data_IF_628476901634
#
_entry.id   IF_628476901634
#
_cell.length_a   1.000
_cell.length_b   1.000
_cell.length_c   1.000
_cell.angle_alpha   90.00
_cell.angle_beta   90.00
_cell.angle_gamma   90.00
#
_symmetry.space_group_name_H-M   'P 1'
#
loop_
_entity.id
_entity.type
_entity.pdbx_description
1 polymer ?
#
# COMPACT_ATOMS: atom_id res chain seq x y z
N UNK A 1 10.05 2.29 3.12
CA UNK A 1 10.06 4.02 2.57
C UNK A 1 10.26 4.54 3.79
N UNK A 2 11.18 5.30 3.82
CA UNK A 2 11.67 6.27 5.03
C UNK A 2 11.22 7.91 4.83
N UNK A 3 10.15 7.77 3.69
CA UNK A 3 9.62 9.65 3.53
C UNK A 3 10.61 10.40 3.08
N UNK A 4 12.23 9.77 2.64
CA UNK A 4 13.35 11.34 2.03
C UNK A 4 13.12 10.69 0.69
N UNK A 5 13.47 12.14 -0.13
CA UNK A 5 14.10 11.63 -1.21
C UNK A 5 15.25 11.03 -1.02
N UNK A 6 15.09 9.94 -2.43
CA UNK A 6 16.42 9.15 -2.85
C UNK A 6 16.59 9.36 -4.02
N UNK A 7 18.01 9.43 -4.18
CA UNK A 7 18.61 9.35 -6.16
C UNK A 7 19.06 7.58 -6.23
N UNK A 8 18.21 7.04 -6.99
CA UNK A 8 18.35 5.95 -7.53
C UNK A 8 19.53 6.20 -8.92
N UNK A 9 20.30 5.87 -9.36
CA UNK A 9 21.41 6.00 -11.02
C UNK A 9 21.49 4.43 -11.29
N UNK A 10 21.17 3.76 -11.81
CA UNK A 10 21.64 3.16 -13.22
C UNK A 10 22.66 3.06 -13.98
N UNK A 11 23.94 1.91 -14.15
CA UNK A 11 24.81 2.65 -14.96
C UNK A 11 24.94 0.92 -15.71
N UNK A 12 24.87 1.29 -17.14
CA UNK A 12 25.06 0.03 -17.70
C UNK A 12 26.36 0.25 -18.78
N UNK A 13 27.35 -0.45 -18.61
CA UNK A 13 28.60 -0.78 -19.10
C UNK A 13 28.72 -1.54 -19.98
N UNK A 14 28.53 -2.00 -21.53
CA UNK A 14 27.87 -2.98 -22.10
C UNK A 14 26.80 -4.13 -21.70
N UNK A 15 27.74 -5.21 -20.91
CA UNK A 15 26.69 -6.64 -20.32
C UNK A 15 26.97 -5.79 -18.31
N UNK A 16 27.88 -5.46 -18.30
CA UNK A 16 27.88 -5.31 -16.59
C UNK A 16 26.38 -3.54 -16.53
N UNK A 17 26.21 -4.11 -15.42
CA UNK A 17 24.68 -3.00 -14.85
C UNK A 17 25.69 -2.99 -13.39
N UNK A 18 25.25 -1.54 -13.26
CA UNK A 18 25.68 -1.10 -11.65
C UNK A 18 24.45 -0.15 -11.77
N UNK A 19 23.74 -0.73 -10.04
CA UNK A 19 22.33 0.19 -9.31
C UNK A 19 23.19 0.80 -8.16
N UNK A 20 22.97 2.19 -7.96
CA UNK A 20 23.57 3.05 -6.96
C UNK A 20 22.47 4.41 -6.42
N UNK A 21 21.97 3.60 -4.98
CA UNK A 21 21.01 4.78 -4.10
C UNK A 21 21.82 5.19 -3.57
N UNK A 22 21.41 6.66 -3.59
CA UNK A 22 22.04 7.88 -2.74
C UNK A 22 23.39 7.72 -2.61
N UNK A 23 23.83 7.28 -1.89
CA UNK A 23 25.60 7.25 -1.63
C UNK A 23 26.35 6.31 -1.95
N UNK A 24 27.92 6.29 -2.04
CA UNK A 24 28.31 4.95 -2.79
C UNK A 24 28.33 4.19 -1.86
N UNK A 25 28.02 3.73 -0.80
CA UNK A 25 27.77 2.21 0.16
C UNK A 25 26.63 1.30 -0.33
N UNK A 26 25.30 2.28 -0.31
CA UNK A 26 24.27 1.07 -0.86
C UNK A 26 24.50 1.08 -2.46
N UNK A 27 25.36 -0.23 -3.33
CA UNK A 27 25.65 -0.56 -4.25
C UNK A 27 25.48 -1.49 -4.75
N UNK A 28 24.94 -2.42 -5.93
CA UNK A 28 24.27 -3.52 -6.86
C UNK A 28 24.99 -3.61 -7.90
N UNK A 29 26.06 -4.80 -8.21
CA UNK A 29 26.32 -4.93 -9.52
C UNK A 29 25.74 -6.52 -10.09
N UNK A 30 25.55 -6.43 -11.29
CA UNK A 30 25.17 -7.64 -11.97
C UNK A 30 25.62 -7.60 -13.22
N UNK A 31 26.20 -8.90 -13.86
CA UNK A 31 26.30 -9.21 -15.00
C UNK A 31 25.72 -9.74 -16.51
N UNK A 32 24.96 -9.00 -17.33
CA UNK A 32 24.13 -9.70 -17.70
C UNK A 32 24.75 -10.91 -18.91
N UNK A 33 23.68 -12.23 -18.94
CA UNK A 33 24.19 -12.88 -19.60
C UNK A 33 24.01 -12.99 -20.76
N UNK A 34 24.87 -13.74 -21.63
CA UNK A 34 24.70 -13.59 -22.97
C UNK A 34 26.18 -12.91 -23.23
N UNK A 35 26.28 -12.85 -24.57
CA UNK A 35 27.16 -11.74 -25.75
C UNK A 35 26.45 -10.16 -26.16
N UNK A 36 25.31 -10.20 -25.95
CA UNK A 36 24.24 -9.18 -26.50
C UNK A 36 24.85 -7.68 -25.59
N UNK A 37 25.19 -6.92 -26.42
CA UNK A 37 25.99 -5.30 -25.80
C UNK A 37 25.07 -4.33 -25.97
N UNK A 38 24.38 -4.52 -26.84
CA UNK A 38 23.29 -3.63 -27.30
C UNK A 38 21.79 -3.30 -26.35
N UNK A 39 21.24 -2.53 -25.92
CA UNK A 39 20.14 -2.18 -25.31
C UNK A 39 19.44 -1.44 -27.11
N UNK A 40 18.05 -2.35 -27.72
CA UNK A 40 17.29 -2.24 -29.12
C UNK A 40 15.83 -1.53 -28.24
N UNK A 41 16.01 -0.18 -27.87
CA UNK A 41 14.79 0.46 -27.58
C UNK A 41 14.37 1.06 -29.09
N UNK A 42 13.20 1.32 -29.87
CA UNK A 42 12.64 1.82 -30.60
C UNK A 42 12.43 3.46 -30.07
N UNK A 43 12.46 4.35 -31.05
CA UNK A 43 12.32 5.95 -30.52
C UNK A 43 10.93 6.05 -30.27
N UNK A 44 10.60 5.25 -30.86
CA UNK A 44 8.68 5.14 -30.91
C UNK A 44 8.19 4.27 -29.28
N UNK A 45 9.33 3.79 -28.64
CA UNK A 45 8.90 3.12 -27.68
C UNK A 45 8.24 3.86 -26.14
N UNK A 46 7.08 3.87 -26.15
CA UNK A 46 6.82 4.94 -24.63
C UNK A 46 7.42 4.49 -23.07
N UNK A 47 7.72 5.59 -23.08
CA UNK A 47 8.92 5.11 -21.64
C UNK A 47 7.70 5.44 -20.20
N UNK A 48 7.24 4.66 -19.41
CA UNK A 48 6.49 4.35 -18.46
C UNK A 48 7.18 4.90 -17.19
N UNK A 49 6.52 5.76 -16.36
CA UNK A 49 6.97 5.97 -15.08
C UNK A 49 5.87 6.13 -13.92
N UNK A 50 6.20 5.35 -12.98
CA UNK A 50 5.02 5.30 -11.73
C UNK A 50 4.01 3.80 -12.08
N UNK A 51 4.03 3.57 -13.17
CA UNK A 51 3.12 2.21 -13.65
C UNK A 51 3.17 2.06 -14.90
N UNK A 52 2.55 0.59 -15.19
CA UNK A 52 2.22 1.02 -16.62
C UNK A 52 0.65 0.47 -17.10
N UNK A 53 -0.52 0.77 -17.49
CA UNK A 53 -1.65 0.20 -18.05
C UNK A 53 -1.66 -0.78 -18.22
N UNK A 54 -3.30 -1.12 -17.50
CA UNK A 54 -3.01 -2.75 -17.62
C UNK A 54 -3.24 -3.87 -18.34
N UNK A 55 -3.38 -3.16 -19.91
CA UNK A 55 -3.29 -3.65 -21.21
C UNK A 55 -2.07 -3.69 -21.53
N UNK A 56 -0.51 -3.02 -20.82
CA UNK A 56 0.55 -3.04 -21.48
C UNK A 56 0.98 -4.90 -21.01
N UNK A 57 1.56 -5.52 -22.12
CA UNK A 57 1.82 -6.95 -22.62
C UNK A 57 3.27 -7.07 -21.31
N UNK A 58 2.96 -7.97 -20.45
CA UNK A 58 4.51 -7.82 -19.26
C UNK A 58 4.62 -9.17 -19.35
N UNK A 59 4.48 -10.33 -20.81
CA UNK A 59 4.91 -11.48 -20.68
C UNK A 59 6.33 -11.16 -20.69
N UNK A 60 6.95 -10.47 -21.35
CA UNK A 60 8.69 -10.44 -21.16
C UNK A 60 9.37 -10.17 -19.68
N UNK A 61 8.38 -10.00 -18.86
CA UNK A 61 9.09 -10.00 -17.34
C UNK A 61 8.08 -10.82 -16.92
N UNK A 62 7.76 -12.05 -17.32
CA UNK A 62 6.41 -13.00 -16.96
C UNK A 62 7.61 -13.68 -15.66
N UNK A 63 9.35 -14.07 -15.48
CA UNK A 63 9.87 -14.36 -14.97
C UNK A 63 10.33 -13.61 -13.90
N UNK A 64 10.07 -12.38 -13.79
CA UNK A 64 10.56 -11.46 -13.06
C UNK A 64 9.71 -11.14 -12.19
N UNK A 65 9.75 -11.15 -10.43
CA UNK A 65 8.99 -10.63 -9.28
C UNK A 65 8.99 -9.10 -9.39
N UNK A 66 8.28 -8.58 -10.60
CA UNK A 66 7.98 -6.90 -10.59
C UNK A 66 6.90 -6.89 -10.27
N UNK A 67 6.62 -5.87 -9.46
CA UNK A 67 5.16 -5.93 -8.68
C UNK A 67 4.40 -4.39 -9.60
N UNK A 68 3.60 -4.56 -10.04
CA UNK A 68 2.97 -3.62 -11.35
C UNK A 68 1.59 -2.98 -11.11
N UNK A 69 1.04 -2.74 -9.64
CA UNK A 69 0.52 -2.27 -8.85
C UNK A 69 0.50 -0.75 -8.64
N UNK A 70 1.35 -0.13 -9.67
CA UNK A 70 1.64 1.11 -9.80
C UNK A 70 2.50 1.44 -8.60
N UNK A 71 2.79 3.24 -8.17
CA UNK A 71 4.11 3.80 -7.50
C UNK A 71 3.12 4.57 -6.89
N UNK A 72 2.97 4.60 -5.54
CA UNK A 72 2.01 5.78 -4.69
C UNK A 72 3.58 6.40 -3.92
N UNK A 73 3.59 8.22 -4.80
CA UNK A 73 4.33 8.41 -3.83
C UNK A 73 4.82 9.74 -5.28
N UNK A 74 5.63 10.02 -5.08
CA UNK A 74 6.79 11.34 -5.72
C UNK A 74 7.94 11.01 -6.18
N UNK A 75 7.47 11.04 -7.79
CA UNK A 75 8.98 11.31 -8.67
C UNK A 75 8.96 12.45 -9.25
N UNK A 76 10.04 13.14 -8.83
CA UNK A 76 10.40 14.51 -9.06
C UNK A 76 11.30 14.88 -10.28
N UNK A 77 12.56 13.69 -10.97
CA UNK A 77 12.92 13.91 -11.89
C UNK A 77 13.53 12.27 -12.31
N UNK A 78 13.06 12.07 -14.01
CA UNK A 78 13.76 10.90 -14.48
C UNK A 78 14.67 11.55 -15.86
N UNK A 79 15.63 10.78 -15.67
CA UNK A 79 16.78 10.82 -16.72
C UNK A 79 17.25 9.49 -16.67
N UNK A 80 16.85 9.63 -18.54
CA UNK A 80 17.27 7.97 -19.51
C UNK A 80 18.33 7.56 -19.48
N UNK A 81 19.01 8.96 -20.05
CA UNK A 81 20.24 9.54 -20.11
C UNK A 81 20.88 10.63 -19.71
N UNK A 82 21.83 11.21 -20.13
CA UNK A 82 22.73 12.05 -19.76
C UNK A 82 22.31 13.16 -20.28
N UNK A 83 21.53 13.24 -21.30
CA UNK A 83 21.19 14.25 -22.38
C UNK A 83 19.48 14.94 -22.46
N UNK A 84 19.13 13.88 -22.25
CA UNK A 84 17.03 14.11 -21.91
C UNK A 84 16.76 13.75 -20.48
N UNK A 85 16.32 14.89 -19.86
CA UNK A 85 14.83 14.64 -18.91
C UNK A 85 13.64 14.43 -19.26
N UNK A 86 13.05 13.39 -18.35
CA UNK A 86 11.62 13.49 -19.21
C UNK A 86 10.73 14.37 -18.39
N UNK A 87 9.70 15.14 -19.50
CA UNK A 87 8.71 16.34 -19.16
C UNK A 87 7.27 15.59 -18.54
N UNK A 88 7.57 15.61 -16.91
CA UNK A 88 6.60 14.71 -15.82
C UNK A 88 5.47 15.53 -15.78
N UNK A 89 5.79 17.26 -16.19
CA UNK A 89 4.43 17.80 -16.07
C UNK A 89 3.23 17.69 -17.01
N UNK A 90 4.16 17.68 -18.36
CA UNK A 90 3.66 17.24 -19.90
C UNK A 90 3.31 16.22 -20.40
N UNK A 91 2.65 14.73 -19.63
CA UNK A 91 3.36 13.70 -20.61
C UNK A 91 2.15 13.26 -21.36
N UNK A 92 2.91 12.51 -22.56
CA UNK A 92 1.50 12.24 -23.50
C UNK A 92 0.77 11.59 -23.11
N UNK A 93 0.30 10.58 -21.90
CA UNK A 93 -0.61 10.18 -21.25
C UNK A 93 -0.20 10.43 -19.74
N UNK A 94 -1.23 10.37 -19.25
CA UNK A 94 -1.09 9.87 -17.60
C UNK A 94 -2.04 9.20 -16.90
N UNK A 95 -2.53 8.92 -15.98
CA UNK A 95 -3.70 8.36 -15.38
C UNK A 95 -3.22 8.73 -13.90
N UNK A 96 -4.34 9.65 -13.20
CA UNK A 96 -4.26 9.15 -11.87
C UNK A 96 -2.74 9.91 -11.08
N UNK A 97 -2.66 10.73 -12.15
CA UNK A 97 -1.00 11.82 -11.81
C UNK A 97 -2.07 12.94 -10.91
N UNK A 98 -1.27 13.32 -9.69
CA UNK A 98 -1.32 14.61 -9.12
C UNK A 98 -0.64 15.39 -9.40
N UNK A 99 -0.69 16.72 -9.46
CA UNK A 99 0.73 17.60 -9.34
C UNK A 99 0.98 18.20 -7.72
N UNK A 100 1.65 18.35 -6.85
CA UNK A 100 2.03 18.96 -5.83
C UNK A 100 2.83 17.88 -4.98
N UNK A 101 3.55 17.52 -5.09
CA UNK A 101 5.02 17.15 -3.90
C UNK A 101 5.29 18.03 -3.21
N UNK A 102 5.08 18.38 -2.07
CA UNK A 102 5.80 19.35 -1.14
C UNK A 102 6.56 18.58 -0.25
N UNK A 103 8.20 19.03 -0.23
CA UNK A 103 9.28 18.98 0.70
C UNK A 103 9.50 19.82 1.58
N UNK A 104 10.12 19.30 2.66
CA UNK A 104 10.28 20.24 3.31
C UNK A 104 11.37 19.62 4.25
N UNK A 105 12.67 19.81 4.47
CA UNK A 105 13.74 18.81 5.36
C UNK A 105 14.28 17.93 4.67
N UNK A 106 14.24 17.61 3.31
CA UNK A 106 14.11 16.45 2.26
C UNK A 106 13.16 15.44 2.50
N UNK A 107 12.30 16.05 3.42
CA UNK A 107 11.13 14.96 3.71
C UNK A 107 9.87 15.20 2.92
N UNK A 108 9.15 14.11 2.01
CA UNK A 108 8.03 14.34 1.51
C UNK A 108 7.28 15.06 2.42
N UNK A 109 6.31 16.26 2.17
CA UNK A 109 5.16 16.81 3.24
C UNK A 109 4.04 16.47 2.09
N UNK A 110 3.72 14.64 2.30
CA UNK A 110 2.85 14.57 1.81
C UNK A 110 1.68 15.41 1.92
N UNK A 111 0.67 15.88 1.27
CA UNK A 111 -0.69 16.68 1.65
C UNK A 111 -1.20 16.30 2.52
N UNK A 112 -0.72 15.16 3.10
CA UNK A 112 -1.18 14.62 4.33
C UNK A 112 -1.78 15.47 5.92
N UNK A 113 -3.11 15.13 5.24
CA UNK A 113 -3.93 15.60 7.13
C UNK A 113 -3.48 14.60 8.15
N UNK A 114 -2.12 15.10 8.97
CA UNK A 114 -1.70 14.24 10.01
C UNK A 114 -2.92 14.84 11.00
N UNK A 115 -3.46 13.50 11.06
CA UNK A 115 -4.50 13.29 12.10
C UNK A 115 -3.94 12.86 13.45
N UNK A 116 -3.63 13.50 14.73
CA UNK A 116 -3.41 13.34 15.97
C UNK A 116 -4.53 12.70 17.06
N UNK A 117 -4.82 11.66 17.54
CA UNK A 117 -5.13 11.26 18.86
C UNK A 117 -4.57 11.13 20.15
N UNK A 118 -4.09 12.42 20.93
CA UNK A 118 -3.62 12.88 22.07
C UNK A 118 -4.20 11.87 23.15
N UNK A 119 -5.54 11.55 23.08
CA UNK A 119 -6.33 10.88 24.14
C UNK A 119 -6.92 9.71 23.37
N UNK A 120 -7.48 8.68 24.09
CA UNK A 120 -7.90 7.50 22.79
C UNK A 120 -9.72 7.64 22.62
N UNK A 121 -9.47 7.80 20.80
CA UNK A 121 -10.63 8.51 20.53
C UNK A 121 -10.78 8.19 19.19
N UNK A 122 -11.75 8.25 18.05
CA UNK A 122 -11.94 7.90 17.06
C UNK A 122 -12.40 9.02 15.90
N UNK A 123 -11.72 8.66 14.58
CA UNK A 123 -12.63 9.95 13.41
C UNK A 123 -13.74 8.88 12.39
N UNK A 124 -14.61 9.54 12.19
CA UNK A 124 -15.26 8.89 11.09
C UNK A 124 -15.15 9.61 9.70
N UNK A 125 -14.99 8.37 8.86
CA UNK A 125 -14.71 9.38 7.23
C UNK A 125 -15.99 8.41 6.53
N UNK A 126 -16.04 8.99 5.31
CA UNK A 126 -16.93 8.10 4.10
C UNK A 126 -16.17 6.91 3.75
N UNK A 127 -17.19 5.23 3.77
CA UNK A 127 -17.07 4.22 3.49
C UNK A 127 -16.08 4.09 2.40
N UNK A 128 -15.46 2.92 1.78
CA UNK A 128 -14.27 2.69 0.94
C UNK A 128 -14.93 0.67 0.43
N UNK A 129 -14.72 1.14 -0.83
CA UNK A 129 -14.88 -0.93 -1.06
C UNK A 129 -13.65 -1.00 -1.25
N UNK A 130 -13.12 -2.38 -1.56
CA UNK A 130 -12.02 -2.60 -1.72
C UNK A 130 -12.35 -4.06 -3.03
N UNK A 131 -12.31 -3.69 -4.09
CA UNK A 131 -12.68 -4.59 -4.84
C UNK A 131 -11.58 -5.34 -5.51
N UNK A 132 -11.63 -6.16 -6.36
CA UNK A 132 -10.70 -7.24 -7.03
C UNK A 132 -9.33 -7.12 -7.60
N UNK A 133 -9.11 -4.96 -7.66
CA UNK A 133 -8.13 -4.33 -7.78
C UNK A 133 -8.20 -3.18 -6.85
N UNK A 134 -7.98 -3.18 -5.89
CA UNK A 134 -7.75 -2.33 -5.10
C UNK A 134 -6.43 -1.95 -4.30
N UNK A 135 -6.03 -0.66 -3.77
CA UNK A 135 -4.94 -0.36 -2.67
C UNK A 135 -5.45 0.63 -2.11
N UNK A 136 -4.96 0.62 -0.90
CA UNK A 136 -4.88 1.87 0.10
C UNK A 136 -3.48 2.04 1.04
N UNK A 137 -3.22 3.16 1.11
CA UNK A 137 -2.08 3.45 1.76
C UNK A 137 -2.51 4.42 2.91
N UNK A 138 -1.53 3.92 4.24
CA UNK A 138 -1.40 4.89 5.07
C UNK A 138 -0.24 5.04 6.35
N UNK A 139 0.31 6.05 6.25
CA UNK A 139 1.36 6.12 7.52
C UNK A 139 0.59 5.87 9.10
N UNK A 140 1.64 5.72 9.94
CA UNK A 140 1.55 5.00 11.21
C UNK A 140 2.61 5.63 11.92
N UNK A 141 2.23 6.12 13.19
CA UNK A 141 3.32 6.63 14.30
C UNK A 141 2.80 6.34 15.73
N UNK A 142 3.21 5.28 16.70
CA UNK A 142 2.69 5.43 17.82
C UNK A 142 4.21 4.79 18.64
N UNK A 143 3.50 4.59 19.96
CA UNK A 143 3.97 3.76 21.04
C UNK A 143 3.38 2.63 21.40
N UNK A 144 2.16 2.86 21.41
CA UNK A 144 1.12 2.10 21.69
C UNK A 144 0.86 0.83 21.11
N UNK A 145 1.38 -0.36 21.79
CA UNK A 145 1.62 -2.26 21.15
C UNK A 145 0.29 -2.49 20.64
N UNK A 146 -1.33 -1.60 21.29
CA UNK A 146 -2.72 -2.16 21.01
C UNK A 146 -3.34 -0.76 20.13
N UNK A 147 -4.15 -1.01 18.56
CA UNK A 147 -4.50 0.38 18.35
C UNK A 147 -5.56 -0.02 16.82
N UNK A 148 -6.89 0.68 17.34
CA UNK A 148 -7.36 0.16 15.76
C UNK A 148 -7.01 1.50 14.64
N UNK A 149 -6.32 1.29 13.75
CA UNK A 149 -5.81 2.04 12.33
C UNK A 149 -7.09 2.33 11.82
N UNK A 150 -7.46 1.40 10.98
CA UNK A 150 -8.61 1.40 9.99
C UNK A 150 -9.48 0.43 10.59
N UNK A 151 -10.65 0.63 10.33
CA UNK A 151 -11.73 -0.33 11.06
C UNK A 151 -13.08 0.04 9.53
N UNK A 152 -13.60 -0.78 9.03
CA UNK A 152 -15.07 -1.22 8.57
C UNK A 152 -15.81 -2.40 8.93
N UNK A 153 -17.03 -1.99 8.97
CA UNK A 153 -17.91 -3.06 8.56
C UNK A 153 -19.37 -3.00 8.23
N UNK A 154 -19.67 -3.75 7.08
CA UNK A 154 -20.94 -3.46 6.13
C UNK A 154 -22.15 -4.42 6.54
N UNK A 155 -23.18 -3.98 6.79
CA UNK A 155 -24.13 -4.78 7.29
C UNK A 155 -25.15 -4.79 6.29
N UNK A 156 -26.02 -6.36 6.02
CA UNK A 156 -26.73 -6.43 4.90
C UNK A 156 -27.95 -5.51 5.94
N UNK A 157 -28.77 -4.73 4.58
CA UNK A 157 -30.02 -4.10 5.00
C UNK A 157 -30.96 -5.00 4.57
N UNK A 158 -31.46 -5.31 5.79
CA UNK A 158 -32.67 -6.15 6.02
C UNK A 158 -33.79 -6.39 4.63
N UNK A 159 -34.11 -4.93 4.26
CA UNK A 159 -35.32 -4.97 3.25
C UNK A 159 -35.02 -4.49 1.47
N UNK A 160 -33.61 -5.21 1.37
CA UNK A 160 -33.62 -5.45 -0.10
C UNK A 160 -33.34 -6.75 -0.50
N UNK A 161 -34.29 -7.32 -1.40
CA UNK A 161 -33.78 -8.38 -2.10
C UNK A 161 -32.52 -8.54 -3.39
N UNK A 162 -31.67 -7.81 -2.93
CA UNK A 162 -30.61 -8.22 -3.65
C UNK A 162 -29.61 -9.18 -3.44
N UNK A 163 -29.27 -10.20 -3.91
CA UNK A 163 -28.91 -11.39 -3.15
C UNK A 163 -27.59 -11.56 -3.13
N UNK A 164 -26.59 -10.48 -2.73
CA UNK A 164 -25.36 -10.43 -3.11
C UNK A 164 -24.50 -9.75 -2.00
N UNK A 165 -25.27 -8.88 -0.70
CA UNK A 165 -24.69 -7.68 -0.25
C UNK A 165 -24.28 -8.74 1.13
N UNK A 166 -22.86 -9.62 0.90
CA UNK A 166 -22.82 -10.27 2.81
C UNK A 166 -22.17 -9.53 3.61
N UNK A 167 -22.27 -9.68 4.50
CA UNK A 167 -21.79 -9.14 5.39
C UNK A 167 -20.41 -9.00 5.36
N UNK A 168 -19.62 -7.34 5.21
CA UNK A 168 -18.64 -7.67 4.57
C UNK A 168 -17.68 -6.73 6.02
N UNK A 169 -16.08 -6.97 6.26
CA UNK A 169 -15.62 -5.87 7.49
C UNK A 169 -14.12 -6.42 6.70
N UNK A 170 -13.49 -5.24 6.96
CA UNK A 170 -11.95 -4.96 7.16
C UNK A 170 -11.25 -4.57 8.34
N UNK A 171 -10.53 -4.75 9.01
CA UNK A 171 -10.00 -4.25 10.11
C UNK A 171 -8.38 -4.02 9.95
N UNK A 172 -7.49 -2.93 10.18
CA UNK A 172 -5.82 -3.07 10.27
C UNK A 172 -5.99 -2.56 11.78
N UNK A 173 -4.95 -3.14 12.47
CA UNK A 173 -4.72 -2.88 14.06
C UNK A 173 -3.34 -3.46 14.50
N UNK A 174 -2.87 -2.57 15.52
CA UNK A 174 -1.83 -3.38 15.96
C UNK A 174 -2.08 -4.29 17.44
N UNK A 175 -2.09 -4.97 17.71
CA UNK A 175 -1.76 -5.83 18.65
C UNK A 175 -0.03 -6.50 18.74
N UNK A 176 0.11 -5.95 20.28
CA UNK A 176 1.97 -6.21 20.79
C UNK A 176 2.14 -5.39 19.95
N UNK A 177 2.15 -4.70 19.17
CA UNK A 177 2.95 -3.72 18.55
C UNK A 177 3.53 -4.42 16.83
N UNK A 178 2.74 -5.62 16.77
CA UNK A 178 2.45 -6.09 15.68
C UNK A 178 1.29 -5.92 14.68
N UNK A 179 1.37 -5.39 13.44
CA UNK A 179 0.17 -5.38 12.45
C UNK A 179 -0.51 -6.44 11.90
N UNK A 180 -1.66 -6.15 12.35
CA UNK A 180 -3.01 -7.39 12.00
C UNK A 180 -3.89 -6.40 11.26
N UNK A 181 -3.91 -7.36 9.55
CA UNK A 181 -4.95 -7.15 8.77
C UNK A 181 -5.74 -8.55 9.10
N UNK A 182 -6.98 -7.98 9.25
CA UNK A 182 -8.60 -9.08 9.16
C UNK A 182 -8.87 -8.52 8.19
N UNK A 183 -9.69 -9.49 7.42
CA UNK A 183 -11.05 -9.07 5.92
C UNK A 183 -11.55 -10.28 6.46
N UNK A 184 -13.07 -10.08 5.93
CA UNK A 184 -13.76 -11.20 6.10
C UNK A 184 -15.06 -10.74 5.03
N UNK A 185 -15.18 -11.55 4.65
CA UNK A 185 -16.64 -11.68 3.43
C UNK A 185 -17.81 -12.46 3.95
N UNK A 186 -18.09 -12.95 5.34
CA UNK A 186 -18.87 -13.58 5.81
C UNK A 186 -18.83 -13.59 7.73
N UNK A 187 -19.29 -13.25 8.26
CA UNK A 187 -19.56 -13.25 9.93
C UNK A 187 -19.43 -14.27 10.09
N UNK A 188 -19.98 -15.43 9.76
CA UNK A 188 -20.41 -16.98 10.64
C UNK A 188 -19.19 -17.62 10.36
N UNK A 189 -18.50 -17.56 9.04
CA UNK A 189 -17.41 -18.63 8.42
C UNK A 189 -16.14 -18.09 8.79
N UNK A 190 -15.45 -18.41 10.21
CA UNK A 190 -14.01 -18.51 10.50
C UNK A 190 -13.02 -18.68 9.04
N UNK A 191 -13.41 -19.41 8.43
CA UNK A 191 -12.01 -19.87 6.59
C UNK A 191 -12.25 -18.83 6.26
N UNK A 192 -13.53 -17.33 6.07
CA UNK A 192 -13.41 -16.63 5.16
C UNK A 192 -12.81 -14.79 5.85
N UNK A 193 -12.27 -15.47 7.09
CA UNK A 193 -11.64 -14.22 8.10
C UNK A 193 -10.43 -14.32 7.99
N UNK A 194 -9.39 -14.30 6.64
CA UNK A 194 -8.01 -14.16 6.52
C UNK A 194 -7.45 -13.01 7.65
N UNK A 195 -6.83 -13.53 8.35
CA UNK A 195 -5.66 -12.99 8.78
C UNK A 195 -4.54 -12.65 8.62
N UNK A 196 -4.10 -11.52 8.25
CA UNK A 196 -2.20 -11.38 8.27
C UNK A 196 -1.92 -10.58 9.54
N UNK A 197 -0.59 -11.24 10.18
CA UNK A 197 0.18 -10.96 11.05
C UNK A 197 1.55 -10.55 10.63
N UNK A 198 1.66 -9.49 10.90
CA UNK A 198 3.24 -8.92 10.99
C UNK A 198 4.54 -9.78 11.73
N UNK A 199 5.12 -9.96 11.44
CA UNK A 199 6.43 -10.59 12.17
C UNK A 199 7.21 -9.92 13.42
N UNK A 200 7.31 -8.63 13.12
CA UNK A 200 7.56 -7.90 13.60
C UNK A 200 6.94 -6.36 13.93
N UNK A 201 7.42 -6.14 15.36
CA UNK A 201 6.75 -4.67 15.98
C UNK A 201 6.82 -3.13 14.93
N UNK A 202 6.10 -2.58 15.14
CA UNK A 202 6.15 -1.37 14.63
C UNK A 202 5.01 -0.45 15.42
N UNK A 203 5.24 -0.33 16.82
CA UNK A 203 5.07 0.91 17.84
C UNK A 203 6.41 1.61 18.23
N UNK A 204 7.40 1.53 17.54
CA UNK A 204 8.84 1.97 17.65
C UNK A 204 8.90 3.87 18.08
N UNK A 205 7.46 4.28 17.56
CA UNK A 205 7.50 5.77 17.69
C UNK A 205 8.08 6.50 16.51
N UNK A 206 8.51 5.72 15.73
CA UNK A 206 8.47 6.40 13.77
C UNK A 206 7.57 6.23 13.40
N UNK A 207 7.80 6.56 12.39
CA UNK A 207 6.46 6.34 11.33
C UNK A 207 7.30 5.29 10.66
N UNK A 208 5.85 4.52 9.75
CA UNK A 208 5.88 3.21 9.43
C UNK A 208 4.79 3.60 8.27
N UNK A 209 5.13 2.96 7.19
CA UNK A 209 4.55 3.52 5.74
C UNK A 209 3.81 1.75 5.47
N UNK A 210 2.29 1.66 5.44
CA UNK A 210 1.50 0.93 5.37
C UNK A 210 0.55 0.70 4.23
N UNK A 211 1.03 -0.41 3.00
CA UNK A 211 0.43 -0.18 1.46
C UNK A 211 -0.46 -1.39 1.63
N UNK A 212 -1.71 -1.68 1.13
CA UNK A 212 -2.18 -2.59 1.29
C UNK A 212 -2.46 -2.83 -0.37
N UNK A 213 -2.77 -3.87 -0.94
CA UNK A 213 -2.98 -4.09 -2.05
C UNK A 213 -3.46 -5.51 -2.61
N UNK A 214 -4.39 -5.56 -3.17
CA UNK A 214 -5.29 -6.54 -3.28
C UNK A 214 -5.36 -6.77 -4.68
N UNK A 215 -5.26 -7.77 -5.54
CA UNK A 215 -5.64 -8.40 -6.84
C UNK A 215 -6.24 -9.77 -6.96
N UNK A 216 -7.71 -9.82 -7.22
CA UNK A 216 -8.60 -10.86 -7.19
C UNK A 216 -8.66 -11.43 -5.65
N UNK A 217 -8.60 -12.56 -5.58
CA UNK A 217 -8.67 -12.84 -4.01
C UNK A 217 -7.23 -12.74 -3.05
N UNK A 218 -6.17 -12.65 -4.24
CA UNK A 218 -4.57 -12.29 -3.70
C UNK A 218 -4.60 -10.79 -2.93
N UNK A 219 -4.16 -10.82 -1.76
CA UNK A 219 -3.48 -9.66 -0.95
C UNK A 219 -2.54 -9.33 -0.57
N UNK A 220 -1.52 -8.37 -0.33
CA UNK A 220 -0.42 -7.95 -0.37
C UNK A 220 -0.77 -7.18 0.87
N UNK A 221 0.36 -7.12 1.85
CA UNK A 221 0.64 -5.85 2.61
C UNK A 221 1.67 -5.92 2.67
N UNK A 222 2.15 -4.91 2.58
CA UNK A 222 3.61 -3.81 2.45
C UNK A 222 3.71 -3.07 3.35
N UNK A 223 4.89 -3.54 4.70
CA UNK A 223 5.21 -2.42 5.62
C UNK A 223 6.89 -2.18 5.82
N UNK A 224 6.79 -1.03 5.60
CA UNK A 224 8.13 -0.28 5.21
C UNK A 224 8.45 -0.79 3.51
N UNK A 225 9.87 -0.84 3.46
CA UNK A 225 10.34 -1.44 2.77
C UNK A 225 10.79 -2.99 2.99
N UNK A 226 10.43 -3.44 4.08
CA UNK A 226 11.24 -4.42 5.06
C UNK A 226 10.86 -5.93 4.74
N UNK A 227 9.10 -5.80 4.83
CA UNK A 227 8.06 -6.73 5.21
C UNK A 227 6.86 -7.28 4.36
N UNK A 228 6.90 -7.98 3.81
CA UNK A 228 5.58 -7.84 2.66
C UNK A 228 5.11 -9.55 3.36
N UNK A 229 3.97 -8.95 3.50
CA UNK A 229 2.50 -10.03 3.70
C UNK A 229 2.10 -10.62 2.99
N UNK A 230 1.75 -11.65 3.00
CA UNK A 230 0.51 -12.13 1.83
C UNK A 230 -0.56 -13.51 2.51
N UNK A 231 -1.54 -12.92 1.76
CA UNK A 231 -2.95 -13.67 1.86
C UNK A 231 -3.89 -13.97 0.75
N UNK A 232 -4.65 -14.91 1.20
CA UNK A 232 -5.83 -15.07 0.28
C UNK A 232 -7.18 -14.82 0.98
N UNK A 233 -7.69 -14.29 -0.08
CA UNK A 233 -9.49 -14.27 0.40
C UNK A 233 -9.90 -15.25 0.04
N UNK A 234 -10.90 -16.07 -0.06
CA UNK A 234 -11.79 -17.13 -0.07
C UNK A 234 -12.69 -16.89 -1.13
N UNK A 235 -13.04 -15.72 -2.06
CA UNK A 235 -13.55 -15.55 -2.92
C UNK A 235 -13.36 -13.81 -3.02
N UNK A 236 -13.80 -13.66 -4.63
CA UNK A 236 -13.66 -12.24 -5.23
C UNK A 236 -14.26 -11.20 -5.12
N UNK A 237 -15.18 -11.56 -3.82
CA UNK A 237 -16.11 -10.70 -3.59
C UNK A 237 -15.50 -8.93 -3.34
N UNK A 238 -16.53 -8.15 -3.28
CA UNK A 238 -16.19 -6.86 -2.97
C UNK A 238 -15.99 -6.40 -1.63
N UNK A 239 -15.33 -6.15 -0.48
CA UNK A 239 -15.17 -6.20 1.05
C UNK A 239 -15.84 -4.51 0.96
N UNK A 240 -16.42 -4.30 1.83
CA UNK A 240 -16.76 -2.80 2.19
C UNK A 240 -18.43 -2.09 1.63
N UNK A 241 -18.91 -1.58 1.50
CA UNK A 241 -20.84 -1.10 0.98
C UNK A 241 -20.01 1.09 1.10
N UNK A 242 -20.66 1.50 0.04
CA UNK A 242 -20.63 3.06 -0.32
C UNK A 242 -21.61 3.01 0.71
N UNK A 243 -22.35 2.76 1.64
CA UNK A 243 -23.35 3.37 2.55
C UNK A 243 -22.92 3.02 4.09
N UNK A 244 -21.68 2.29 4.19
CA UNK A 244 -20.84 2.02 5.77
C UNK A 244 -20.01 3.04 6.39
N UNK A 245 -19.51 3.39 7.47
CA UNK A 245 -18.76 4.27 8.15
C UNK A 245 -17.45 3.39 7.96
N UNK A 246 -16.34 4.53 7.48
CA UNK A 246 -14.87 3.86 8.10
C UNK A 246 -14.62 4.81 9.20
N UNK A 247 -14.08 4.07 9.98
CA UNK A 247 -13.07 4.40 11.80
C UNK A 247 -11.50 4.59 11.52
N UNK A 248 -11.38 5.36 12.17
CA UNK A 248 -9.78 5.61 12.73
C UNK A 248 -9.07 6.08 14.04
N UNK A 249 -8.33 5.27 14.51
CA UNK A 249 -7.87 5.44 15.36
C UNK A 249 -8.26 4.60 16.74
N UNK A 250 -9.75 4.59 16.28
CA UNK A 250 -10.50 4.03 17.39
C UNK A 250 -11.91 3.04 17.09
N UNK A 251 -12.88 2.93 17.94
CA UNK A 251 -14.31 2.86 17.92
C UNK A 251 -15.17 2.93 18.38
N UNK A 252 -16.28 3.72 18.04
CA UNK A 252 -17.23 3.89 19.32
C UNK A 252 -17.65 2.58 20.14
N UNK A 253 -18.06 3.32 21.08
CA UNK A 253 -18.27 1.88 22.76
C UNK A 253 -19.08 0.74 22.09
N UNK A 254 -20.22 1.11 21.55
CA UNK A 254 -21.55 0.47 20.65
C UNK A 254 -21.28 -0.47 19.40
N UNK A 255 -19.80 -0.41 19.08
CA UNK A 255 -18.95 -1.11 17.94
C UNK A 255 -18.43 -2.17 18.73
N UNK A 256 -17.70 -1.76 20.19
CA UNK A 256 -16.79 -2.29 20.85
C UNK A 256 -17.18 -4.21 21.06
N UNK A 257 -16.74 -4.97 20.48
CA UNK A 257 -16.71 -6.40 20.46
C UNK A 257 -16.67 -6.68 22.08
N UNK A 258 -17.48 -7.33 22.72
CA UNK A 258 -17.59 -7.64 24.49
C UNK A 258 -16.69 -8.43 24.35
N UNK A 259 -16.26 -9.43 23.81
CA UNK A 259 -15.62 -10.83 23.80
C UNK A 259 -14.66 -11.43 23.00
N UNK A 260 -13.90 -12.02 23.36
CA UNK A 260 -12.37 -12.65 22.80
C UNK A 260 -11.04 -11.74 22.92
N UNK A 261 -10.51 -12.06 24.08
CA UNK A 261 -9.43 -11.27 24.53
C UNK A 261 -8.35 -10.46 23.86
N UNK A 262 -8.78 -9.87 23.18
CA UNK A 262 -8.07 -8.59 22.29
C UNK A 262 -8.43 -7.36 22.63
N UNK A 263 -7.73 -6.96 23.62
CA UNK A 263 -7.87 -5.69 24.26
C UNK A 263 -7.54 -4.39 23.26
N UNK A 264 -7.96 -4.07 21.97
CA UNK A 264 -7.86 -3.20 21.22
C UNK A 264 -7.62 -1.66 21.89
N UNK A 265 -7.10 -1.22 22.19
CA UNK A 265 -6.47 0.18 23.10
C UNK A 265 -8.08 0.75 23.78
N UNK A 266 -7.99 0.34 25.27
CA UNK A 266 -8.68 1.16 25.97
C UNK A 266 -9.12 2.62 25.96
N UNK A 267 -9.98 3.02 26.00
CA UNK A 267 -10.38 4.23 26.73
C UNK A 267 -10.83 4.22 27.75
N UNK A 268 -9.85 3.70 28.85
CA UNK A 268 -10.58 4.31 30.51
C UNK A 268 -10.83 5.73 30.77
N UNK A 269 -11.43 6.24 31.79
CA UNK A 269 -11.71 7.65 31.96
C UNK A 269 -10.34 8.51 32.06
#
# INVERSE_FOLDING_TARGET
ADGKVHVIKITRNNTELELQVDDDDDRGSITIPGNNDVMNLHDEDPHFVGGVPSDYDKAVFAEKDINWNGFVGCIQVVKPNQLHELDLDHPVRSQRQEPGCTFKEDKLISADRVIGFPKPGYLVAESIQLNTNSSLAFNLKTKNGNAVLLYQKSLKKTFKREADDNDTFFAFYLYNGRLIVHLGTDTVDRLKRPSISSNQSYNDGRLHSIFFARQGSSIEVRIDDREVLRGQLSDDKIIGSKTSKLYFGGLPDKLRIKNENIDIGTTEP
#
